data_IF_071792798923
#
_entry.id   IF_071792798923
#
_cell.length_a   1.000
_cell.length_b   1.000
_cell.length_c   1.000
_cell.angle_alpha   90.00
_cell.angle_beta   90.00
_cell.angle_gamma   90.00
#
_symmetry.space_group_name_H-M   'P 1'
#
loop_
_entity.id
_entity.type
_entity.pdbx_description
1 polymer ?
#
# COMPACT_ATOMS: atom_id res chain seq x y z
N UNK A 1 15.45 15.72 -6.29
CA UNK A 1 15.66 15.21 -7.13
C UNK A 1 14.70 14.16 -7.19
N UNK A 2 14.17 13.73 -8.67
CA UNK A 2 13.15 13.05 -8.90
C UNK A 2 13.69 11.50 -9.68
N UNK A 3 12.80 10.68 -8.54
CA UNK A 3 13.65 8.91 -9.14
C UNK A 3 12.10 7.95 -8.65
N UNK A 4 12.20 7.00 -9.14
CA UNK A 4 11.26 6.23 -8.68
C UNK A 4 11.83 4.93 -7.57
N UNK A 5 11.37 4.63 -6.56
CA UNK A 5 11.40 4.30 -5.84
C UNK A 5 10.43 2.72 -5.34
N UNK A 6 10.85 2.06 -4.86
CA UNK A 6 10.00 0.82 -4.28
C UNK A 6 9.60 0.65 -3.13
N UNK A 7 8.40 -0.03 -2.65
CA UNK A 7 7.34 -0.63 -1.27
C UNK A 7 7.06 -1.37 -1.02
N UNK A 8 7.79 -2.74 -0.62
CA UNK A 8 6.86 -3.50 -0.52
C UNK A 8 6.10 -3.38 -0.05
N UNK A 9 4.79 -4.30 0.15
CA UNK A 9 3.71 -3.96 1.22
C UNK A 9 4.07 -5.32 2.26
N UNK A 10 4.00 -5.24 3.31
CA UNK A 10 4.47 -6.70 4.09
C UNK A 10 3.30 -6.38 4.47
N UNK A 11 2.51 -8.04 3.60
CA UNK A 11 1.23 -8.45 4.57
C UNK A 11 0.83 -9.04 6.25
N UNK A 12 0.23 -8.69 6.70
CA UNK A 12 -0.30 -9.37 7.57
C UNK A 12 -0.97 -10.95 7.52
N UNK A 13 -0.55 -11.80 8.20
CA UNK A 13 -1.24 -13.23 8.46
C UNK A 13 -2.44 -12.31 8.40
N UNK A 14 -3.54 -13.30 7.67
CA UNK A 14 -4.92 -13.21 7.84
C UNK A 14 -5.73 -12.28 6.63
N UNK A 15 -4.54 -11.23 6.29
CA UNK A 15 -4.96 -10.76 4.87
C UNK A 15 -5.99 -11.20 3.85
N UNK A 16 -5.81 -12.35 4.33
CA UNK A 16 -6.72 -13.12 2.76
C UNK A 16 -8.50 -12.78 2.73
N UNK A 17 -8.80 -12.08 2.06
CA UNK A 17 -10.31 -11.90 1.88
C UNK A 17 -10.74 -10.53 3.01
N UNK A 18 -10.00 -9.98 2.97
CA UNK A 18 -10.21 -8.75 4.33
C UNK A 18 -10.05 -7.63 3.51
N UNK A 19 -10.13 -6.39 4.10
CA UNK A 19 -9.73 -5.07 4.08
C UNK A 19 -8.60 -4.44 4.90
N UNK A 20 -7.65 -3.87 4.28
CA UNK A 20 -6.37 -3.71 5.37
C UNK A 20 -5.88 -2.54 4.95
N UNK A 21 -5.42 -1.04 5.92
CA UNK A 21 -4.98 -0.05 5.89
C UNK A 21 -3.86 0.53 5.98
N UNK A 22 -2.60 -0.13 5.15
CA UNK A 22 -1.83 0.07 5.63
C UNK A 22 -1.40 1.45 5.54
N UNK A 23 -0.29 1.96 5.96
CA UNK A 23 0.83 3.13 6.33
C UNK A 23 2.15 3.17 6.22
N UNK A 24 2.42 3.96 4.85
CA UNK A 24 3.89 4.00 4.92
C UNK A 24 4.59 5.03 4.77
N UNK A 25 5.92 4.96 5.22
CA UNK A 25 6.41 6.57 4.95
C UNK A 25 6.59 6.26 3.38
N UNK A 26 6.70 7.44 2.94
CA UNK A 26 7.40 8.41 1.36
C UNK A 26 7.91 9.44 1.21
N UNK A 27 8.24 10.36 0.47
CA UNK A 27 8.83 11.46 0.23
C UNK A 27 7.01 12.18 0.53
N UNK A 28 7.11 13.76 0.90
CA UNK A 28 5.84 14.46 0.81
C UNK A 28 5.61 14.45 -0.40
N UNK A 29 4.45 14.72 -1.28
CA UNK A 29 3.92 14.98 -2.93
C UNK A 29 4.07 13.01 -3.81
N UNK A 30 5.00 12.26 -3.36
CA UNK A 30 5.06 11.10 -3.78
C UNK A 30 3.67 10.79 -4.95
N UNK A 31 3.92 9.93 -6.29
CA UNK A 31 3.09 9.89 -6.81
C UNK A 31 2.90 8.17 -6.99
N UNK A 32 2.53 7.19 -6.95
CA UNK A 32 2.18 6.10 -6.64
C UNK A 32 1.78 5.53 -8.39
N UNK A 33 2.05 4.94 -8.49
CA UNK A 33 2.58 4.69 -10.05
C UNK A 33 1.65 3.37 -10.36
N UNK A 34 2.36 2.23 -9.73
CA UNK A 34 1.55 1.35 -9.73
C UNK A 34 1.66 -0.08 -8.62
N UNK A 35 1.41 -1.02 -8.66
CA UNK A 35 1.42 -2.34 -7.63
C UNK A 35 1.42 -2.91 -8.28
N UNK A 36 2.37 -4.46 -8.08
CA UNK A 36 2.70 -5.68 -9.08
C UNK A 36 3.07 -6.09 -7.90
N UNK A 37 3.06 -7.75 -8.09
CA UNK A 37 3.75 -8.28 -7.25
C UNK A 37 4.83 -8.80 -7.52
N UNK A 38 5.90 -8.63 -6.64
CA UNK A 38 7.63 -9.00 -7.06
C UNK A 38 7.53 -10.21 -6.30
N UNK A 39 8.50 -11.39 -6.84
CA UNK A 39 8.84 -12.51 -6.31
C UNK A 39 10.29 -12.18 -5.48
N UNK A 40 10.07 -12.60 -4.04
CA UNK A 40 11.82 -12.47 -3.62
C UNK A 40 11.87 -13.83 -2.77
N UNK A 41 13.29 -14.57 -2.54
CA UNK A 41 13.51 -15.14 -2.20
C UNK A 41 13.47 -15.58 -0.97
N UNK A 42 13.30 -16.95 -0.62
CA UNK A 42 13.19 -17.29 0.76
C UNK A 42 14.12 -17.52 1.63
N UNK A 43 14.51 -18.43 2.62
CA UNK A 43 15.69 -18.79 3.28
C UNK A 43 15.30 -20.65 2.99
N UNK A 44 14.36 -20.76 2.25
CA UNK A 44 14.37 -22.17 1.88
C UNK A 44 14.73 -22.20 0.94
N UNK A 45 15.20 -23.64 0.22
CA UNK A 45 15.61 -24.18 -0.73
C UNK A 45 14.29 -23.56 -1.70
N UNK A 46 14.71 -23.21 -3.16
CA UNK A 46 14.17 -23.07 -4.00
C UNK A 46 12.67 -22.23 -3.75
N UNK A 47 12.55 -21.42 -2.35
CA UNK A 47 11.31 -20.86 -1.65
C UNK A 47 11.84 -19.54 -2.64
N UNK A 48 9.90 -19.04 -2.83
CA UNK A 48 10.39 -17.43 -3.00
C UNK A 48 8.29 -17.05 -2.46
N UNK A 49 8.57 -15.86 -2.08
CA UNK A 49 7.63 -15.25 -1.95
C UNK A 49 6.95 -13.71 -2.47
N UNK A 50 5.72 -14.08 -2.89
CA UNK A 50 4.63 -13.36 -3.54
C UNK A 50 4.89 -11.97 -2.58
N UNK A 51 5.23 -10.57 -3.22
CA UNK A 51 5.28 -9.52 -2.59
C UNK A 51 4.57 -8.43 -3.28
N UNK A 52 3.25 -8.16 -2.60
CA UNK A 52 3.00 -6.59 -3.56
C UNK A 52 3.65 -5.45 -2.85
N UNK A 53 4.44 -4.86 -4.16
CA UNK A 53 5.36 -3.77 -4.49
C UNK A 53 4.73 -2.65 -4.92
N UNK A 54 4.64 -1.49 -4.42
CA UNK A 54 4.11 -0.10 -5.16
C UNK A 54 5.56 0.56 -5.30
N UNK A 55 5.63 0.83 -6.90
CA UNK A 55 6.32 2.11 -7.27
C UNK A 55 5.86 3.43 -7.56
N UNK A 56 7.08 4.54 -6.67
CA UNK A 56 6.39 5.65 -6.84
C UNK A 56 7.50 6.38 -7.00
N UNK A 57 7.02 7.49 -7.87
CA UNK A 57 8.07 8.45 -8.75
C UNK A 57 7.85 9.57 -6.78
N UNK A 58 9.03 10.04 -6.75
CA UNK A 58 9.45 10.61 -5.20
C UNK A 58 10.67 11.81 -5.74
N UNK A 59 10.51 12.42 -4.77
CA UNK A 59 11.37 13.69 -4.60
C UNK A 59 12.14 13.22 -3.32
N UNK A 60 13.47 12.85 -3.98
CA UNK A 60 14.06 12.11 -2.74
C UNK A 60 14.74 12.70 -1.72
N UNK A 61 14.76 13.88 -1.71
CA UNK A 61 15.16 15.41 -0.42
C UNK A 61 13.52 15.42 0.01
N UNK A 62 12.50 15.35 -0.10
CA UNK A 62 11.59 15.86 0.54
C UNK A 62 11.67 15.27 1.64
N UNK A 63 11.00 15.61 2.65
CA UNK A 63 11.20 15.17 3.74
C UNK A 63 9.58 14.01 4.07
N UNK A 64 9.80 12.53 4.77
CA UNK A 64 8.82 11.78 4.57
C UNK A 64 7.98 11.91 5.48
N UNK A 65 6.62 11.58 4.87
CA UNK A 65 5.48 11.62 5.68
C UNK A 65 4.48 10.37 5.77
N UNK A 66 3.59 10.14 5.97
CA UNK A 66 2.59 8.93 5.95
C UNK A 66 1.46 8.84 4.89
N UNK A 67 1.64 8.19 4.36
CA UNK A 67 0.88 7.81 3.23
C UNK A 67 -0.24 6.18 3.32
N UNK A 68 -1.36 6.82 3.37
CA UNK A 68 -2.56 5.65 3.55
C UNK A 68 -2.87 5.09 2.67
N UNK A 69 -2.70 3.99 2.60
CA UNK A 69 -3.52 2.83 1.69
C UNK A 69 -4.88 1.86 1.96
N UNK A 70 -5.42 1.22 1.24
CA UNK A 70 -6.45 0.77 0.97
C UNK A 70 -6.35 -0.16 0.73
N UNK A 71 -6.27 -1.58 0.93
CA UNK A 71 -6.52 -3.05 -0.10
C UNK A 71 -7.63 -3.54 0.41
N UNK A 72 -8.30 -4.34 -0.64
CA UNK A 72 -9.23 -4.63 -0.65
C UNK A 72 -9.60 -5.61 -1.52
N UNK A 73 -9.60 -6.71 -0.60
CA UNK A 73 -9.99 -8.12 -2.11
C UNK A 73 -11.50 -8.38 -2.88
N UNK A 74 -11.43 -8.87 -3.85
CA UNK A 74 -12.26 -8.93 -4.54
C UNK A 74 -13.24 -9.59 -4.05
N UNK A 75 -14.80 -8.90 -3.61
CA UNK A 75 -15.51 -9.31 -3.46
C UNK A 75 -16.10 -8.91 -1.51
N UNK A 76 -15.12 -8.53 -1.18
CA UNK A 76 -15.24 -7.55 0.28
C UNK A 76 -15.59 -6.19 0.18
N UNK A 77 -16.37 -5.57 1.18
CA UNK A 77 -17.49 -4.49 0.89
C UNK A 77 -16.12 -3.29 0.96
N UNK A 78 -16.15 -2.63 0.12
CA UNK A 78 -15.38 -1.12 0.38
C UNK A 78 -15.35 -0.62 1.60
N UNK A 79 -15.06 0.34 2.57
CA UNK A 79 -15.53 1.03 3.33
C UNK A 79 -15.70 1.99 2.90
N UNK A 80 -16.80 2.84 3.59
CA UNK A 80 -17.47 4.11 2.74
C UNK A 80 -16.65 4.89 3.75
N UNK A 81 -16.55 4.72 4.65
CA UNK A 81 -16.10 6.02 5.91
C UNK A 81 -15.08 5.58 6.59
N UNK A 82 -13.94 6.04 7.03
CA UNK A 82 -12.48 5.58 7.44
C UNK A 82 -12.35 6.69 7.91
N UNK A 83 -12.16 6.90 9.46
CA UNK A 83 -11.93 8.07 10.36
C UNK A 83 -11.35 9.50 9.42
N UNK A 84 -12.34 10.22 8.67
CA UNK A 84 -11.50 11.30 7.65
C UNK A 84 -11.08 10.56 6.34
N UNK A 85 -10.99 9.60 6.18
CA UNK A 85 -10.42 8.96 4.60
C UNK A 85 -11.89 7.68 4.74
N UNK A 86 -12.45 8.44 3.27
CA UNK A 86 -13.30 7.27 2.70
C UNK A 86 -12.71 6.51 1.04
N UNK A 87 -13.41 5.80 1.08
CA UNK A 87 -12.69 5.06 -0.03
C UNK A 87 -13.30 5.95 -1.38
N UNK A 88 -14.22 6.91 -1.29
CA UNK A 88 -14.81 7.58 -2.16
C UNK A 88 -13.40 8.95 -2.30
N UNK A 89 -12.60 8.97 -1.10
CA UNK A 89 -11.90 9.96 -1.50
C UNK A 89 -10.42 9.56 -1.83
N UNK A 90 -10.37 8.11 -2.45
CA UNK A 90 -9.11 7.09 -2.44
C UNK A 90 -9.05 7.26 -4.44
N UNK A 91 -7.85 7.14 -4.34
CA UNK A 91 -7.48 7.14 -5.99
C UNK A 91 -6.84 5.26 -5.96
N UNK A 92 -7.66 4.93 -7.04
CA UNK A 92 -7.73 3.60 -7.07
C UNK A 92 -5.85 2.92 -7.94
N UNK A 93 -5.11 2.73 -7.65
CA UNK A 93 -4.21 2.06 -8.25
C UNK A 93 -3.95 1.19 -8.95
N UNK A 94 -4.53 -0.45 -8.57
CA UNK A 94 -4.56 -1.16 -9.53
C UNK A 94 -4.77 -2.58 -8.80
N UNK A 95 -4.61 -3.29 -9.10
CA UNK A 95 -5.32 -4.87 -9.17
C UNK A 95 -3.82 -5.66 -8.98
N UNK A 96 -3.81 -6.49 -8.09
CA UNK A 96 -2.59 -7.53 -8.20
C UNK A 96 -3.18 -9.01 -8.01
N UNK A 97 -2.81 -10.12 -8.18
CA UNK A 97 -2.96 -11.34 -7.78
C UNK A 97 -1.87 -12.23 -7.23
N UNK A 98 -1.83 -13.11 -5.96
CA UNK A 98 -1.44 -14.25 -5.54
C UNK A 98 -2.10 -15.14 -5.64
N UNK A 99 -1.25 -16.69 -5.68
CA UNK A 99 -1.29 -17.98 -5.90
C UNK A 99 -2.21 -18.39 -6.80
N UNK A 100 -1.54 -17.59 -7.89
CA UNK A 100 -2.03 -18.41 -9.51
C UNK A 100 -3.82 -17.63 -9.16
N UNK A 101 -3.77 -16.71 -8.94
CA UNK A 101 -5.49 -15.94 -8.83
C UNK A 101 -5.73 -16.32 -8.18
N UNK A 102 -5.82 -17.18 -6.93
CA UNK A 102 -6.57 -17.37 -6.62
C UNK A 102 -7.15 -16.34 -5.40
N UNK A 103 -6.66 -15.44 -4.59
CA UNK A 103 -6.62 -14.28 -4.29
C UNK A 103 -6.10 -13.14 -5.54
N UNK A 104 -7.14 -11.78 -5.00
CA UNK A 104 -7.02 -10.75 -5.91
C UNK A 104 -7.27 -9.42 -5.28
N UNK A 105 -6.58 -8.83 -5.50
CA UNK A 105 -6.42 -7.65 -4.39
C UNK A 105 -6.23 -5.97 -5.62
N UNK A 106 -7.03 -5.28 -4.61
CA UNK A 106 -7.23 -3.93 -5.06
C UNK A 106 -6.49 -3.07 -4.48
N UNK A 107 -5.68 -2.02 -4.88
CA UNK A 107 -5.32 -1.12 -4.06
C UNK A 107 -5.65 0.58 -4.17
N UNK A 108 -5.97 0.74 -3.23
CA UNK A 108 -6.05 2.61 -3.39
C UNK A 108 -5.58 3.54 -2.62
N UNK A 109 -5.01 4.70 -3.27
CA UNK A 109 -4.07 5.60 -2.55
C UNK A 109 -5.01 6.53 -1.62
N UNK A 110 -4.89 6.53 -0.44
CA UNK A 110 -5.71 7.39 0.79
C UNK A 110 -5.26 8.86 0.71
N UNK A 111 -3.74 8.68 -0.05
CA UNK A 111 -3.34 10.71 -0.06
C UNK A 111 -2.83 10.29 1.45
N UNK A 112 -1.84 11.25 1.67
CA UNK A 112 -1.16 11.58 2.99
C UNK A 112 -1.91 11.87 4.21
N UNK A 113 -1.38 11.28 5.05
CA UNK A 113 -2.26 11.49 6.89
C UNK A 113 -1.68 12.24 7.37
N UNK A 114 -2.35 13.20 7.76
CA UNK A 114 -1.24 14.19 9.28
C UNK A 114 -0.93 13.40 10.13
N UNK A 115 0.28 13.70 10.60
CA UNK A 115 0.83 13.50 11.76
C UNK A 115 0.30 13.40 13.01
N UNK A 116 -0.08 12.80 13.37
CA UNK A 116 -0.90 13.37 14.85
C UNK A 116 0.39 12.91 16.21
N UNK A 117 0.96 12.60 15.78
CA UNK A 117 2.11 12.01 16.93
C UNK A 117 2.38 13.31 17.47
N UNK A 118 2.51 14.09 17.10
CA UNK A 118 2.67 15.65 17.34
C UNK A 118 1.56 15.93 18.32
N UNK A 119 0.93 16.23 18.01
CA UNK A 119 -0.50 16.04 18.32
C UNK A 119 -0.62 15.19 20.17
N UNK A 120 -0.17 14.13 19.80
CA UNK A 120 -0.25 13.09 21.43
C UNK A 120 0.59 13.74 22.18
N UNK A 121 1.90 13.95 21.60
CA UNK A 121 2.62 14.93 22.82
C UNK A 121 2.62 15.58 23.64
N UNK A 122 1.56 16.44 23.30
CA UNK A 122 1.49 17.84 24.21
C UNK A 122 0.18 17.19 25.36
#
# INVERSE_FOLDING_TARGET
VKTIWKYPILQQAGLLGITDRPVIKMPRGAEILTVQVQLQPTRAIDGFREVPTIWALVDSEAEKVHRGLLIVGTGNEVPQDVEGLSAQWSTYVGTWQQENGTFVFHLFDRGEIPDHDDDGGT
#
